data_IF_126355468170
#
_entry.id   IF_126355468170
#
_cell.length_a   1.000
_cell.length_b   1.000
_cell.length_c   1.000
_cell.angle_alpha   90.00
_cell.angle_beta   90.00
_cell.angle_gamma   90.00
#
_symmetry.space_group_name_H-M   'P 1'
#
loop_
_entity.id
_entity.type
_entity.pdbx_description
1 polymer ?
#
# COMPACT_ATOMS: atom_id res chain seq x y z
N UNK A 1 35.16 -47.95 8.50
CA UNK A 1 34.53 -47.59 7.45
C UNK A 1 33.27 -46.74 7.64
N UNK A 2 33.62 -45.49 6.73
CA UNK A 2 32.82 -44.82 6.67
C UNK A 2 31.47 -44.60 6.01
N UNK A 3 30.49 -45.17 5.68
CA UNK A 3 29.29 -44.68 4.77
C UNK A 3 28.65 -43.22 4.46
N UNK A 4 28.83 -43.09 3.47
CA UNK A 4 28.42 -41.67 2.92
C UNK A 4 26.69 -41.15 3.04
N UNK A 5 26.44 -40.35 3.88
CA UNK A 5 24.93 -39.76 3.65
C UNK A 5 24.66 -38.88 2.50
N UNK A 6 24.32 -39.57 1.34
CA UNK A 6 23.66 -38.92 0.04
C UNK A 6 22.44 -37.80 -0.17
N UNK A 7 22.81 -36.78 0.05
CA UNK A 7 22.12 -35.69 -0.28
C UNK A 7 20.96 -35.57 -1.17
N UNK A 8 20.13 -36.54 -0.77
CA UNK A 8 18.93 -36.43 -2.29
C UNK A 8 17.42 -35.80 -2.01
N UNK A 9 17.37 -34.29 -1.67
CA UNK A 9 17.08 -33.49 -1.81
C UNK A 9 16.73 -32.18 -3.02
N UNK A 10 18.53 -32.33 -3.17
CA UNK A 10 18.91 -30.84 -4.29
C UNK A 10 18.27 -31.16 -5.58
N UNK A 11 17.74 -32.01 -6.13
CA UNK A 11 17.28 -32.10 -7.33
C UNK A 11 15.71 -31.97 -7.80
N UNK A 12 14.88 -32.04 -6.48
CA UNK A 12 13.55 -32.10 -6.80
C UNK A 12 13.18 -30.25 -6.79
N UNK A 13 13.86 -30.16 -5.53
CA UNK A 13 14.21 -28.27 -5.61
C UNK A 13 14.35 -27.49 -6.68
N UNK A 14 15.21 -27.85 -7.59
CA UNK A 14 15.85 -27.30 -8.35
C UNK A 14 15.23 -27.43 -9.22
N UNK A 15 14.12 -28.87 -9.48
CA UNK A 15 13.12 -28.81 -10.84
C UNK A 15 11.34 -27.90 -10.31
N UNK A 16 11.49 -28.03 -9.07
CA UNK A 16 10.58 -26.88 -8.65
C UNK A 16 10.52 -25.68 -9.07
N UNK A 17 11.86 -24.86 -8.69
CA UNK A 17 12.22 -23.48 -8.96
C UNK A 17 12.42 -23.33 -10.36
N UNK A 18 12.64 -24.41 -11.17
CA UNK A 18 13.20 -23.82 -12.73
C UNK A 18 11.32 -24.10 -13.16
N UNK A 19 10.57 -25.02 -12.90
CA UNK A 19 8.71 -25.03 -13.15
C UNK A 19 8.09 -23.98 -12.76
N UNK A 20 8.68 -23.01 -11.48
CA UNK A 20 8.19 -22.10 -11.45
C UNK A 20 8.21 -21.08 -11.83
N UNK A 21 9.46 -21.07 -12.27
CA UNK A 21 9.88 -19.74 -12.99
C UNK A 21 9.74 -19.72 -14.88
N UNK A 22 9.13 -20.92 -15.26
CA UNK A 22 8.60 -20.67 -16.18
C UNK A 22 7.05 -20.39 -16.07
N UNK A 23 6.33 -21.06 -15.34
CA UNK A 23 5.01 -20.55 -15.05
C UNK A 23 5.05 -19.00 -14.72
N UNK A 24 5.64 -18.32 -13.80
CA UNK A 24 6.08 -17.17 -14.15
C UNK A 24 6.40 -16.21 -15.21
N UNK A 25 7.36 -16.50 -15.88
CA UNK A 25 7.21 -16.30 -17.51
C UNK A 25 6.04 -16.35 -18.44
N UNK A 26 5.16 -17.32 -18.49
CA UNK A 26 4.01 -17.54 -18.76
C UNK A 26 3.33 -16.67 -19.05
N UNK A 27 2.83 -16.43 -17.21
CA UNK A 27 1.74 -15.54 -16.94
C UNK A 27 2.01 -14.27 -16.79
N UNK A 28 3.34 -13.86 -16.96
CA UNK A 28 3.72 -12.21 -17.12
C UNK A 28 3.62 -11.98 -18.59
N UNK A 29 3.89 -12.91 -19.91
CA UNK A 29 3.81 -12.88 -21.23
C UNK A 29 1.93 -12.96 -21.76
N UNK A 30 1.11 -13.59 -20.94
CA UNK A 30 0.17 -13.33 -20.81
C UNK A 30 -0.70 -12.17 -20.24
N UNK A 31 -0.25 -11.94 -19.35
CA UNK A 31 -0.62 -10.40 -18.70
C UNK A 31 -0.02 -9.61 -19.96
N UNK A 32 1.14 -9.01 -20.26
CA UNK A 32 1.30 -8.27 -21.09
C UNK A 32 0.91 -8.19 -22.16
N UNK A 33 0.54 -9.71 -22.94
CA UNK A 33 -0.65 -9.63 -24.39
C UNK A 33 -1.76 -9.30 -23.92
N UNK A 34 -2.70 -9.09 -22.71
CA UNK A 34 -3.91 -8.04 -22.20
C UNK A 34 -3.53 -7.20 -21.97
N UNK A 35 -2.44 -6.38 -22.13
CA UNK A 35 -2.15 -4.58 -22.23
C UNK A 35 -1.82 -4.55 -20.49
N UNK A 36 -1.99 -5.79 -19.80
CA UNK A 36 -2.05 -5.56 -17.95
C UNK A 36 -0.21 -5.46 -17.21
N UNK A 37 -0.22 -3.86 -16.82
CA UNK A 37 1.05 -3.79 -16.55
C UNK A 37 1.70 -5.00 -15.13
N UNK A 38 2.69 -4.63 -15.00
CA UNK A 38 3.15 -5.78 -14.17
C UNK A 38 3.14 -5.22 -13.12
N UNK A 39 2.35 -5.67 -11.82
CA UNK A 39 2.02 -5.25 -10.56
C UNK A 39 3.23 -4.96 -9.88
N UNK A 40 4.53 -5.55 -9.96
CA UNK A 40 5.32 -5.14 -9.43
C UNK A 40 6.07 -3.49 -9.62
N UNK A 41 6.02 -3.67 -11.18
CA UNK A 41 6.53 -2.46 -12.17
C UNK A 41 5.49 -0.89 -11.19
N UNK A 42 4.11 -1.16 -11.62
CA UNK A 42 3.23 -0.48 -10.80
C UNK A 42 3.63 0.26 -9.56
N UNK A 43 3.73 -0.66 -8.39
CA UNK A 43 4.62 -0.36 -7.08
C UNK A 43 5.92 0.45 -7.06
N UNK A 44 6.77 -0.26 -8.03
CA UNK A 44 7.63 0.78 -8.18
C UNK A 44 7.55 2.58 -8.59
N UNK A 45 6.73 2.10 -9.34
CA UNK A 45 6.44 3.71 -9.92
C UNK A 45 5.82 4.33 -8.90
N UNK A 46 4.40 3.74 -8.45
CA UNK A 46 4.23 5.08 -7.33
C UNK A 46 4.83 5.00 -6.24
N UNK A 47 5.89 4.63 -5.72
CA UNK A 47 7.02 4.95 -5.25
C UNK A 47 8.08 5.92 -5.72
N UNK A 48 8.33 5.62 -6.55
CA UNK A 48 9.53 6.89 -7.42
C UNK A 48 8.25 8.59 -7.95
N UNK A 49 7.34 8.12 -8.12
CA UNK A 49 6.25 9.32 -7.81
C UNK A 49 6.23 9.69 -6.52
N UNK A 50 6.02 9.23 -5.85
CA UNK A 50 5.72 9.69 -4.28
C UNK A 50 7.16 10.52 -3.97
N UNK A 51 8.41 9.69 -4.04
CA UNK A 51 9.31 10.70 -4.16
C UNK A 51 9.37 12.29 -4.48
N UNK A 52 8.80 12.23 -5.61
CA UNK A 52 8.62 13.24 -6.62
C UNK A 52 8.17 14.13 -5.66
N UNK A 53 7.23 13.92 -4.98
CA UNK A 53 6.63 14.96 -3.88
C UNK A 53 7.92 15.90 -2.98
N UNK A 54 7.88 16.82 -3.21
CA UNK A 54 9.34 17.84 -2.48
C UNK A 54 8.59 17.84 -1.42
N UNK A 55 7.53 18.79 -1.25
CA UNK A 55 6.82 19.24 0.34
C UNK A 55 5.53 18.81 0.70
N UNK A 56 5.64 18.72 1.99
CA UNK A 56 4.56 18.84 2.94
C UNK A 56 3.63 19.83 2.20
N UNK A 57 2.10 19.05 2.09
CA UNK A 57 1.06 20.14 1.70
C UNK A 57 -0.35 19.95 2.68
N UNK A 58 -1.12 20.71 2.89
CA UNK A 58 -2.39 20.80 3.42
C UNK A 58 -3.75 21.47 3.19
N UNK A 59 -4.06 21.04 2.08
CA UNK A 59 -4.96 21.49 1.11
C UNK A 59 -6.71 21.15 1.99
N UNK A 60 -7.28 22.46 2.09
CA UNK A 60 -8.72 22.95 2.21
C UNK A 60 -9.42 21.62 1.16
N UNK A 61 -10.31 20.74 0.75
CA UNK A 61 -10.95 20.15 0.29
C UNK A 61 -12.59 19.18 0.40
N UNK A 62 -13.50 19.29 -0.60
CA UNK A 62 -14.25 18.73 -0.45
C UNK A 62 -14.06 17.35 -0.21
N UNK A 63 -15.02 16.42 0.45
CA UNK A 63 -15.22 15.32 1.13
C UNK A 63 -14.40 14.20 0.46
N UNK A 64 -13.99 13.18 0.85
CA UNK A 64 -13.12 12.30 0.02
C UNK A 64 -14.46 11.03 -0.98
N UNK A 65 -13.39 10.91 -2.62
CA UNK A 65 -14.60 10.19 -3.47
C UNK A 65 -14.77 8.93 -2.64
N UNK A 66 -16.09 8.41 -3.24
CA UNK A 66 -16.57 7.19 -2.94
C UNK A 66 -15.18 6.14 -2.76
N UNK A 67 -15.41 5.62 -1.32
CA UNK A 67 -14.58 3.93 -1.61
C UNK A 67 -14.59 3.02 -0.31
N UNK A 68 -14.06 2.43 -0.36
CA UNK A 68 -14.43 0.67 0.06
C UNK A 68 -13.13 0.47 1.21
N UNK A 69 -12.91 -0.57 1.53
CA UNK A 69 -11.72 -1.16 2.36
C UNK A 69 -10.31 0.16 2.70
N UNK A 70 -10.96 1.42 3.33
CA UNK A 70 -10.65 2.52 3.86
C UNK A 70 -10.06 1.98 5.11
N UNK A 71 -9.56 2.56 5.83
CA UNK A 71 -9.34 2.59 7.32
C UNK A 71 -9.96 4.77 7.95
N UNK A 72 -10.56 4.68 8.73
CA UNK A 72 -10.97 5.67 9.53
C UNK A 72 -10.67 5.67 10.87
N UNK A 73 -9.65 6.32 11.21
CA UNK A 73 -9.06 6.27 12.83
C UNK A 73 -9.51 8.03 13.69
N UNK A 74 -9.94 7.62 14.99
CA UNK A 74 -9.93 9.16 15.68
C UNK A 74 -8.34 9.44 15.57
N UNK A 75 -8.50 10.54 15.70
CA UNK A 75 -7.07 11.28 15.67
C UNK A 75 -6.72 11.52 17.58
N UNK A 76 -5.51 10.73 18.17
CA UNK A 76 -5.86 10.60 19.55
C UNK A 76 -5.61 11.92 20.45
N UNK A 77 -5.32 13.19 20.24
CA UNK A 77 -4.95 14.04 20.38
C UNK A 77 -6.09 15.05 20.80
N UNK A 78 -6.49 15.45 19.18
CA UNK A 78 -7.47 16.38 18.28
C UNK A 78 -8.96 15.71 18.27
N UNK A 79 -9.98 16.84 17.83
CA UNK A 79 -11.16 16.41 17.49
C UNK A 79 -11.63 15.88 15.85
N UNK A 80 -10.36 15.20 15.39
CA UNK A 80 -10.15 15.25 14.06
C UNK A 80 -10.49 13.67 13.88
N UNK A 81 -11.04 12.78 12.59
CA UNK A 81 -10.97 11.42 12.18
C UNK A 81 -9.78 11.46 11.19
N UNK A 82 -9.52 10.40 10.84
CA UNK A 82 -8.15 10.34 9.78
C UNK A 82 -8.61 9.71 9.05
N UNK A 83 -8.55 9.75 7.71
CA UNK A 83 -8.98 8.76 6.59
C UNK A 83 -7.71 8.54 5.59
N UNK A 84 -7.34 7.37 5.61
CA UNK A 84 -5.82 6.52 4.67
C UNK A 84 -6.84 5.35 3.98
N UNK A 85 -6.26 5.71 2.40
CA UNK A 85 -6.59 4.28 1.18
C UNK A 85 -7.72 4.38 1.10
N UNK A 86 -7.42 2.71 0.66
CA UNK A 86 -9.25 2.17 -0.12
C UNK A 86 -8.99 2.05 -1.59
N UNK A 87 -10.32 1.97 -1.56
CA UNK A 87 -10.02 1.23 -3.21
C UNK A 87 -11.56 1.58 -3.16
N UNK A 88 -11.81 1.95 -4.70
CA UNK A 88 -13.13 2.04 -5.60
C UNK A 88 -13.48 1.13 -6.88
N UNK A 89 -14.37 0.48 -7.09
CA UNK A 89 -14.87 -0.30 -8.48
C UNK A 89 -15.65 0.36 -8.93
N UNK A 90 -15.50 0.77 -10.63
CA UNK A 90 -16.52 1.56 -10.85
C UNK A 90 -17.11 0.68 -12.04
N UNK A 91 -17.44 -0.15 -11.89
CA UNK A 91 -18.02 -1.52 -12.91
C UNK A 91 -16.75 -2.00 -13.94
N UNK A 92 -15.91 -1.57 -13.71
CA UNK A 92 -14.73 -1.61 -15.03
C UNK A 92 -13.88 -1.49 -14.72
N UNK A 93 -13.25 -0.75 -13.44
CA UNK A 93 -11.65 -0.50 -13.57
C UNK A 93 -11.84 -0.30 -11.63
N UNK A 94 -10.38 -1.04 -10.95
CA UNK A 94 -10.41 -0.49 -9.93
C UNK A 94 -9.42 0.26 -9.44
N UNK A 95 -9.79 1.22 -8.62
CA UNK A 95 -8.80 2.35 -8.37
C UNK A 95 -8.30 2.28 -7.10
N UNK A 96 -6.96 2.37 -6.62
CA UNK A 96 -6.47 2.37 -4.93
C UNK A 96 -6.17 3.20 -5.00
N UNK A 97 -6.22 3.80 -3.21
CA UNK A 97 -6.00 5.50 -3.14
C UNK A 97 -4.70 4.95 -1.76
N UNK A 98 -3.80 6.14 -2.17
CA UNK A 98 -2.68 6.84 -0.59
C UNK A 98 -3.00 7.86 -0.29
N UNK A 99 -4.05 8.50 -0.46
CA UNK A 99 -4.22 9.76 0.12
C UNK A 99 -4.74 9.94 1.79
N UNK A 100 -4.27 10.46 2.33
CA UNK A 100 -3.96 10.86 3.55
C UNK A 100 -5.17 12.29 4.44
N UNK A 101 -6.62 12.31 4.74
CA UNK A 101 -6.98 13.01 5.20
C UNK A 101 -7.30 13.33 6.17
N UNK A 102 -7.78 14.55 7.18
CA UNK A 102 -8.21 14.78 7.93
C UNK A 102 -9.64 15.89 7.87
N UNK A 103 -10.56 15.04 9.02
CA UNK A 103 -11.85 15.83 8.88
C UNK A 103 -11.56 16.23 10.32
N UNK A 104 -12.42 17.80 10.19
CA UNK A 104 -12.43 18.55 11.69
C UNK A 104 -13.69 17.96 12.25
N UNK A 105 -14.41 17.56 13.37
CA UNK A 105 -15.37 17.31 12.99
C UNK A 105 -16.24 18.68 13.73
N UNK A 106 -15.80 19.93 14.54
CA UNK A 106 -16.59 21.03 14.91
C UNK A 106 -16.52 21.76 13.71
N UNK A 107 -15.60 21.59 12.82
CA UNK A 107 -15.64 22.33 11.52
C UNK A 107 -16.03 22.02 10.58
N UNK A 108 -16.73 20.92 10.65
CA UNK A 108 -17.42 20.15 8.93
C UNK A 108 -16.55 20.41 7.75
N UNK A 109 -14.96 19.87 8.09
CA UNK A 109 -14.13 20.28 7.10
C UNK A 109 -13.14 19.35 6.84
N UNK A 110 -12.71 18.98 5.55
CA UNK A 110 -11.65 17.84 4.93
C UNK A 110 -10.46 18.95 4.52
N UNK A 111 -9.27 18.57 5.48
CA UNK A 111 -7.87 18.35 4.40
C UNK A 111 -7.27 17.34 4.45
N UNK A 112 -6.60 17.68 2.91
CA UNK A 112 -5.81 16.39 1.98
C UNK A 112 -4.14 16.86 2.87
N UNK A 113 -3.83 15.83 3.13
CA UNK A 113 -2.12 15.91 4.03
C UNK A 113 -1.47 15.58 2.51
N UNK A 114 -0.60 16.15 1.73
CA UNK A 114 0.39 15.28 1.07
C UNK A 114 1.48 15.34 1.52
N UNK A 115 2.09 14.21 1.26
CA UNK A 115 3.38 14.23 2.17
C UNK A 115 4.72 13.20 1.12
N UNK A 116 5.91 14.05 0.87
CA UNK A 116 6.80 12.64 0.07
C UNK A 116 7.17 11.25 1.17
N UNK A 117 6.80 10.20 0.23
CA UNK A 117 7.50 8.85 0.75
C UNK A 117 6.01 8.28 1.77
N UNK A 118 4.79 9.04 0.82
CA UNK A 118 3.93 7.81 1.58
C UNK A 118 3.91 6.45 1.46
N UNK A 119 3.27 5.74 1.79
CA UNK A 119 3.00 3.99 1.49
C UNK A 119 2.49 4.29 0.25
N UNK A 120 2.63 3.10 -0.55
CA UNK A 120 1.95 3.31 -2.06
C UNK A 120 0.37 2.79 -1.73
N UNK A 121 -0.39 3.15 -2.59
CA UNK A 121 -1.55 2.76 -3.20
C UNK A 121 -1.96 1.91 -2.27
N UNK A 122 -3.30 1.54 -1.33
CA UNK A 122 -3.57 0.09 -0.32
C UNK A 122 -4.88 0.00 0.05
N UNK A 123 -5.41 -1.16 0.14
CA UNK A 123 -6.78 -1.11 0.85
C UNK A 123 -6.63 -2.31 1.82
N UNK A 124 -7.70 -2.34 2.67
CA UNK A 124 -7.93 -3.32 4.04
C UNK A 124 -6.89 -3.88 4.83
N UNK A 125 -5.95 -2.32 4.72
CA UNK A 125 -4.68 -2.09 5.40
C UNK A 125 -5.70 -1.98 7.08
N UNK A 126 -4.62 -2.41 8.12
CA UNK A 126 -5.15 -1.64 9.43
C UNK A 126 -4.72 -0.43 9.58
N UNK A 127 -5.11 0.34 10.85
CA UNK A 127 -4.60 1.07 11.11
C UNK A 127 -5.04 1.97 12.27
N UNK A 128 -3.73 2.69 13.25
CA UNK A 128 -3.83 2.44 14.68
C UNK A 128 -3.13 4.12 14.79
N UNK A 129 -3.79 4.84 15.75
CA UNK A 129 -3.44 5.79 15.86
C UNK A 129 -2.93 6.15 17.61
N UNK A 130 -1.85 6.46 17.72
CA UNK A 130 -1.16 6.91 19.16
C UNK A 130 -0.82 8.27 19.60
N UNK A 131 -1.17 8.52 20.57
CA UNK A 131 -0.61 9.94 21.12
C UNK A 131 1.08 10.20 21.53
N UNK A 132 1.92 9.12 21.69
CA UNK A 132 3.41 8.58 21.46
C UNK A 132 4.34 9.87 20.56
N UNK A 133 5.05 10.56 21.36
CA UNK A 133 5.80 11.54 20.38
C UNK A 133 5.49 12.74 19.46
N UNK A 134 4.54 13.24 20.40
CA UNK A 134 3.49 14.33 19.49
C UNK A 134 2.64 13.52 18.09
N UNK A 135 1.83 12.27 18.84
CA UNK A 135 1.04 11.65 17.58
C UNK A 135 1.60 10.76 16.46
N UNK A 136 0.78 9.56 16.57
CA UNK A 136 1.24 9.22 15.13
C UNK A 136 0.34 7.85 14.79
N UNK A 137 0.21 7.80 13.07
CA UNK A 137 -0.50 6.91 12.72
C UNK A 137 0.40 5.90 12.26
N UNK A 138 -0.19 4.37 12.73
CA UNK A 138 0.93 3.38 12.08
C UNK A 138 -0.48 3.17 11.39
N UNK A 139 0.51 2.27 9.99
CA UNK A 139 -0.25 1.29 8.98
C UNK A 139 0.49 0.17 9.12
N UNK A 140 -0.25 -0.95 8.98
CA UNK A 140 0.43 -2.44 8.44
C UNK A 140 -0.60 -3.14 7.50
N UNK A 141 0.66 -3.21 6.61
CA UNK A 141 -0.66 -4.58 5.82
C UNK A 141 -1.24 -3.97 4.70
N UNK A 142 -2.41 -4.80 4.04
CA UNK A 142 -3.10 -4.22 2.95
C UNK A 142 -2.78 -4.93 2.21
N UNK A 143 -3.58 -4.34 0.59
CA UNK A 143 -3.64 -5.16 -0.53
C UNK A 143 -3.05 -3.72 -1.66
N UNK A 144 -2.62 -4.06 -2.46
CA UNK A 144 -2.86 -3.55 -3.93
C UNK A 144 -3.25 -4.64 -5.25
N UNK A 145 -4.56 -3.75 -5.54
CA UNK A 145 -5.16 -4.75 -6.67
C UNK A 145 -4.99 -3.93 -8.10
N UNK A 146 -4.68 -5.03 -9.03
CA UNK A 146 -4.46 -4.10 -10.71
C UNK A 146 -5.74 -3.55 -11.01
N UNK A 147 -5.96 -2.61 -12.04
CA UNK A 147 -7.01 -1.90 -12.24
C UNK A 147 -8.26 -2.73 -13.09
N UNK A 148 -7.82 -4.34 -13.53
CA UNK A 148 -8.55 -5.46 -14.02
C UNK A 148 -8.65 -6.22 -13.02
N UNK A 149 -8.13 -6.34 -11.59
CA UNK A 149 -8.29 -7.20 -10.42
C UNK A 149 -8.26 -8.68 -11.14
N UNK A 150 -6.91 -8.44 -11.38
CA UNK A 150 -6.25 -10.02 -12.39
C UNK A 150 -5.36 -10.54 -11.64
N UNK A 151 -4.63 -9.36 -11.46
CA UNK A 151 -3.13 -9.23 -9.81
C UNK A 151 -3.33 -8.54 -8.99
N UNK A 152 -2.63 -9.09 -7.55
CA UNK A 152 -3.17 -8.98 -6.32
C UNK A 152 -1.62 -8.70 -5.71
N UNK A 153 -1.45 -7.82 -4.96
CA UNK A 153 -0.06 -7.91 -4.09
C UNK A 153 -0.75 -7.78 -2.17
N UNK A 154 -0.21 -8.36 -2.00
CA UNK A 154 -0.33 -8.11 -0.22
C UNK A 154 1.03 -7.46 0.27
N UNK A 155 0.79 -6.48 1.02
CA UNK A 155 1.50 -6.12 1.76
C UNK A 155 1.98 -6.32 2.91
N UNK A 156 3.16 -6.89 3.60
CA UNK A 156 3.79 -7.34 5.15
C UNK A 156 4.63 -6.21 5.84
N UNK A 157 4.42 -4.70 5.10
CA UNK A 157 5.07 -3.73 5.38
C UNK A 157 4.65 -3.08 6.47
N UNK A 158 5.26 -2.25 7.31
CA UNK A 158 4.81 -1.23 8.68
C UNK A 158 5.11 -0.08 8.41
N UNK A 159 4.19 0.70 8.34
CA UNK A 159 4.21 2.36 7.96
C UNK A 159 4.12 3.18 9.45
N UNK A 160 4.77 4.33 9.47
CA UNK A 160 4.50 5.22 10.76
C UNK A 160 3.93 6.82 9.71
N UNK A 161 2.99 7.57 10.28
CA UNK A 161 3.02 9.11 9.83
C UNK A 161 3.66 9.32 10.87
N UNK A 162 4.10 10.80 11.37
CA UNK A 162 4.38 11.43 12.70
C UNK A 162 3.53 12.83 12.44
N UNK A 163 2.76 13.05 13.01
CA UNK A 163 1.71 14.31 12.91
C UNK A 163 2.31 15.67 13.11
N UNK A 164 3.44 15.58 14.24
CA UNK A 164 3.91 16.69 14.42
C UNK A 164 4.93 17.24 12.89
N UNK A 165 5.42 16.34 12.62
CA UNK A 165 6.60 16.67 11.17
C UNK A 165 5.61 16.68 9.41
N UNK A 166 4.50 15.70 10.07
CA UNK A 166 3.59 15.36 8.68
C UNK A 166 4.67 14.72 7.99
N UNK A 167 5.31 13.54 8.23
CA UNK A 167 6.18 13.02 7.47
C UNK A 167 5.82 11.30 7.63
N UNK A 168 6.27 10.53 6.55
CA UNK A 168 5.76 9.08 6.15
C UNK A 168 6.95 8.71 6.72
N UNK A 169 7.34 6.96 7.50
CA UNK A 169 8.33 6.64 7.59
C UNK A 169 7.64 4.91 7.21
N UNK A 170 8.94 4.54 6.27
CA UNK A 170 8.99 2.92 6.38
C UNK A 170 9.73 2.26 7.31
N UNK A 171 8.87 1.09 8.15
CA UNK A 171 10.02 0.83 9.24
C UNK A 171 9.76 -0.45 8.81
N UNK A 172 9.44 -1.64 8.11
CA UNK A 172 9.95 -2.73 7.51
C UNK A 172 9.17 -2.74 6.16
#
# INVERSE_FOLDING_TARGET
>A
MGKKDKKKGKGAEKTAIKTEKKTTQKIKKELAAKGEEDIGALLAKFAEDDKSKLAVTEDLVPPPSKRSSFSLTPHPDRDQLILFGGEYFNGSKSFMYNDLFFYTIKQNRWHKVTSPGSPPPRSGHQAVALSQSGGQLWIFGGEFTSATQSQFYHFKDLWVFHFSSKRWEKIT
#
